data_IF_125612204798
#
_entry.id   IF_125612204798
#
_cell.length_a   1.000
_cell.length_b   1.000
_cell.length_c   1.000
_cell.angle_alpha   90.00
_cell.angle_beta   90.00
_cell.angle_gamma   90.00
#
_symmetry.space_group_name_H-M   'P 1'
#
loop_
_entity.id
_entity.type
_entity.pdbx_description
1 polymer ?
#
# COMPACT_ATOMS: atom_id res chain seq x y z
N UNK A 1 25.31 13.82 12.10
CA UNK A 1 25.04 12.85 12.83
C UNK A 1 24.26 12.87 14.16
N UNK A 2 23.51 12.88 14.40
CA UNK A 2 22.91 13.36 15.69
C UNK A 2 22.72 11.96 16.68
N UNK A 3 22.96 10.92 16.50
CA UNK A 3 23.35 9.59 17.32
C UNK A 3 25.09 9.75 17.86
N UNK A 4 26.25 10.51 17.23
CA UNK A 4 27.22 10.44 17.36
C UNK A 4 27.70 11.72 18.26
N UNK A 5 28.57 11.68 19.51
CA UNK A 5 29.41 12.88 19.81
C UNK A 5 30.59 13.30 19.73
N UNK A 6 30.99 14.11 20.48
CA UNK A 6 32.75 14.31 20.07
C UNK A 6 33.55 13.05 20.56
N UNK A 7 33.24 12.96 21.58
CA UNK A 7 34.00 11.34 21.91
C UNK A 7 33.79 10.19 21.03
N UNK A 8 33.31 10.00 20.41
CA UNK A 8 33.26 9.07 19.00
C UNK A 8 33.87 9.35 18.04
N UNK A 9 34.28 10.50 17.56
CA UNK A 9 35.38 10.89 16.37
C UNK A 9 36.37 9.94 16.52
N UNK A 10 36.97 9.36 14.67
CA UNK A 10 38.05 8.43 14.63
C UNK A 10 37.00 7.10 14.71
N UNK A 11 36.18 6.58 15.31
CA UNK A 11 35.00 5.37 15.54
C UNK A 11 34.51 5.14 14.24
N UNK A 12 34.42 3.67 13.83
CA UNK A 12 33.69 3.32 12.76
C UNK A 12 31.81 4.13 13.06
N UNK A 13 31.40 4.61 12.02
CA UNK A 13 30.10 5.48 12.13
C UNK A 13 29.03 4.57 12.63
N UNK A 14 28.59 2.65 11.94
CA UNK A 14 27.64 1.97 12.46
C UNK A 14 27.82 1.51 13.81
N UNK A 15 29.33 1.19 14.18
CA UNK A 15 29.27 1.00 15.65
C UNK A 15 29.06 2.13 16.56
N UNK A 16 29.59 3.08 16.25
CA UNK A 16 29.18 4.24 16.99
C UNK A 16 27.64 4.51 17.84
N UNK A 17 27.00 4.09 16.24
CA UNK A 17 25.59 4.42 16.01
C UNK A 17 24.55 2.98 17.19
N UNK A 18 25.21 2.13 16.53
CA UNK A 18 24.40 1.12 17.01
C UNK A 18 23.75 0.86 18.29
N UNK A 19 24.43 1.05 19.33
CA UNK A 19 23.83 1.15 20.64
C UNK A 19 22.56 2.25 21.13
N UNK A 20 22.64 3.06 20.39
CA UNK A 20 21.54 4.10 20.60
C UNK A 20 20.70 4.10 19.48
N UNK A 21 20.72 3.59 18.52
CA UNK A 21 19.49 2.84 17.45
C UNK A 21 18.65 1.73 18.20
N UNK A 22 19.15 1.01 18.93
CA UNK A 22 19.01 -0.41 19.66
C UNK A 22 18.05 -0.13 20.40
N UNK A 23 18.67 1.36 21.09
CA UNK A 23 17.16 1.50 21.87
C UNK A 23 15.50 2.34 21.78
N UNK A 24 15.80 2.67 20.56
CA UNK A 24 14.90 3.49 19.89
C UNK A 24 13.46 2.21 20.04
N UNK A 25 13.81 0.52 19.64
CA UNK A 25 12.44 -0.02 19.40
C UNK A 25 13.25 -1.18 19.93
N UNK A 26 13.14 -2.19 21.79
CA UNK A 26 13.44 -3.30 21.68
C UNK A 26 13.17 -4.68 20.77
N UNK A 27 11.83 -4.34 20.29
CA UNK A 27 11.26 -5.54 19.44
C UNK A 27 12.17 -5.81 17.95
N UNK A 28 12.98 -4.88 17.84
CA UNK A 28 13.72 -4.50 16.55
C UNK A 28 15.50 -4.75 16.95
N UNK A 29 15.85 -6.27 16.55
CA UNK A 29 17.36 -6.17 16.60
C UNK A 29 18.68 -5.88 15.51
N UNK A 30 19.33 -5.01 16.11
CA UNK A 30 20.19 -3.99 15.25
C UNK A 30 21.78 -4.58 15.53
N UNK A 31 22.17 -4.45 14.16
CA UNK A 31 23.63 -5.41 14.43
C UNK A 31 24.60 -4.27 13.58
N UNK A 32 25.71 -4.67 13.30
CA UNK A 32 26.81 -3.96 12.36
C UNK A 32 27.58 -5.05 11.95
N UNK A 33 27.24 -4.90 10.84
CA UNK A 33 28.85 -5.27 9.92
C UNK A 33 29.76 -3.98 9.09
N UNK A 34 30.97 -4.87 9.26
CA UNK A 34 32.34 -3.87 8.87
C UNK A 34 32.87 -4.54 7.86
N UNK A 35 32.63 -6.12 7.50
CA UNK A 35 33.68 -6.67 6.43
C UNK A 35 32.63 -5.96 4.77
N UNK A 36 33.29 -6.70 3.76
CA UNK A 36 32.65 -6.58 2.61
C UNK A 36 30.87 -6.69 2.27
N UNK A 37 30.17 -6.07 1.45
CA UNK A 37 29.19 -6.49 1.00
C UNK A 37 29.30 -7.34 0.05
N UNK A 38 29.01 -8.44 0.63
CA UNK A 38 28.79 -10.05 -0.41
C UNK A 38 28.16 -10.28 -0.84
N UNK A 39 27.69 -11.05 -1.93
CA UNK A 39 26.11 -11.23 -2.65
C UNK A 39 25.58 -12.36 -1.22
N UNK A 40 26.63 -13.34 -0.41
CA UNK A 40 26.16 -13.86 0.45
C UNK A 40 25.57 -12.76 1.47
N UNK A 41 26.28 -12.34 2.05
CA UNK A 41 25.77 -11.20 3.13
C UNK A 41 24.56 -10.48 2.62
N UNK A 42 24.28 -10.27 1.52
CA UNK A 42 23.33 -9.16 0.84
C UNK A 42 21.68 -10.57 0.56
N UNK A 43 22.19 -11.40 0.47
CA UNK A 43 20.82 -12.07 0.42
C UNK A 43 20.10 -12.84 1.78
N UNK A 44 20.76 -12.36 2.79
CA UNK A 44 20.38 -12.34 3.92
C UNK A 44 19.07 -11.41 4.63
N UNK A 45 19.38 -10.32 3.58
CA UNK A 45 17.90 -9.18 3.78
C UNK A 45 17.03 -9.08 2.44
N UNK A 46 15.58 -8.32 2.89
CA UNK A 46 14.74 -8.15 1.71
C UNK A 46 14.84 -6.79 1.31
N UNK A 47 15.30 -5.67 1.92
CA UNK A 47 16.24 -4.62 1.64
C UNK A 47 17.00 -3.90 1.51
N UNK A 48 18.01 -3.51 0.96
CA UNK A 48 18.91 -2.86 0.77
C UNK A 48 18.99 -1.43 0.71
N UNK A 49 19.73 -0.73 1.32
CA UNK A 49 19.81 0.95 1.53
C UNK A 49 20.91 1.45 1.50
N UNK A 50 21.55 1.93 0.29
CA UNK A 50 22.40 2.59 0.27
C UNK A 50 22.76 4.24 0.11
N UNK A 51 23.79 4.31 1.12
CA UNK A 51 23.48 6.33 1.59
C UNK A 51 25.27 6.61 0.88
N UNK A 52 25.77 7.43 0.74
CA UNK A 52 26.75 8.04 0.68
C UNK A 52 27.84 7.37 -0.03
N UNK A 53 27.71 6.43 -1.19
CA UNK A 53 28.06 5.01 -1.64
C UNK A 53 28.69 6.37 -3.18
N UNK A 54 29.60 5.65 -3.43
CA UNK A 54 30.05 6.04 -4.79
C UNK A 54 29.36 4.87 -5.88
N UNK A 55 28.77 6.11 -7.02
CA UNK A 55 28.37 5.18 -8.53
C UNK A 55 28.44 3.44 -8.66
N UNK A 56 29.75 3.33 -8.82
CA UNK A 56 30.18 2.05 -8.98
C UNK A 56 29.71 1.13 -7.88
N UNK A 57 30.12 1.34 -6.80
CA UNK A 57 29.35 0.36 -6.04
C UNK A 57 27.61 0.23 -5.71
N UNK A 58 26.77 1.39 -6.26
CA UNK A 58 25.81 1.01 -6.39
C UNK A 58 25.16 1.08 -7.49
N UNK A 59 26.18 0.61 -8.76
CA UNK A 59 25.82 -0.04 -9.88
C UNK A 59 26.04 -1.67 -9.63
N UNK A 60 27.52 -2.11 -8.53
CA UNK A 60 28.01 -3.46 -8.82
C UNK A 60 26.59 -4.14 -7.32
N UNK A 61 26.34 -3.04 -6.14
CA UNK A 61 25.11 -3.57 -5.41
C UNK A 61 23.74 -3.96 -6.32
N UNK A 62 23.24 -2.75 -6.94
CA UNK A 62 22.06 -2.68 -7.54
C UNK A 62 21.57 -4.09 -8.44
N UNK A 63 23.04 -4.24 -9.51
CA UNK A 63 22.49 -5.26 -10.60
C UNK A 63 22.33 -6.47 -9.49
N UNK A 64 23.44 -6.94 -8.29
CA UNK A 64 22.80 -7.65 -7.22
C UNK A 64 21.80 -8.03 -6.69
N UNK A 65 21.60 -7.01 -6.47
CA UNK A 65 19.63 -6.73 -5.62
C UNK A 65 18.84 -7.08 -6.74
N UNK A 66 19.00 -6.74 -7.55
CA UNK A 66 17.62 -7.05 -8.45
C UNK A 66 17.52 -8.31 -9.12
N UNK A 67 18.16 -8.95 -9.41
CA UNK A 67 19.09 -10.08 -10.10
C UNK A 67 18.27 -11.16 -8.72
N UNK A 68 18.32 -10.71 -7.37
CA UNK A 68 18.03 -11.47 -6.43
C UNK A 68 16.33 -11.86 -6.06
N UNK A 69 16.47 -10.31 -6.36
CA UNK A 69 14.62 -10.08 -6.17
C UNK A 69 14.81 -9.29 -4.26
N UNK A 70 15.79 -8.42 -4.38
CA UNK A 70 15.89 -7.63 -3.24
C UNK A 70 15.70 -6.09 -3.13
N UNK A 71 14.56 -5.49 -2.87
CA UNK A 71 14.63 -4.32 -2.72
C UNK A 71 15.82 -3.16 -2.33
N UNK A 72 15.69 -2.32 -3.23
CA UNK A 72 17.04 -1.66 -3.41
C UNK A 72 16.68 -0.13 -3.29
N UNK A 73 17.23 0.58 -2.37
CA UNK A 73 16.83 1.97 -2.18
C UNK A 73 18.29 2.49 -2.15
N UNK A 74 18.50 3.82 -3.08
CA UNK A 74 19.72 4.59 -3.43
C UNK A 74 19.30 6.13 -2.62
N UNK A 75 19.62 6.28 -1.33
CA UNK A 75 19.53 8.23 -0.97
C UNK A 75 20.59 8.84 -0.57
N UNK A 76 21.28 9.63 -1.58
CA UNK A 76 21.95 10.83 -1.18
C UNK A 76 22.27 12.08 -1.02
N UNK A 77 22.92 12.96 -0.30
CA UNK A 77 22.58 13.84 -0.01
C UNK A 77 24.08 15.05 -0.45
N UNK A 78 23.96 15.74 -1.35
CA UNK A 78 25.16 16.65 -1.50
C UNK A 78 24.80 18.19 -1.13
N UNK A 79 24.72 18.61 -0.05
CA UNK A 79 24.42 20.25 0.45
C UNK A 79 22.91 20.52 0.60
N UNK A 80 22.25 21.42 -0.57
CA UNK A 80 20.95 21.62 -0.81
C UNK A 80 20.69 20.58 -1.66
N UNK A 81 21.37 19.57 -2.46
CA UNK A 81 20.78 18.83 -3.40
C UNK A 81 20.82 17.09 -2.95
N UNK A 82 19.70 16.89 -2.94
CA UNK A 82 19.66 15.35 -2.67
C UNK A 82 18.88 14.07 -4.01
N UNK A 83 19.14 12.94 -3.83
CA UNK A 83 19.10 12.15 -4.81
C UNK A 83 17.99 11.13 -4.00
N UNK A 84 17.01 10.50 -4.63
CA UNK A 84 16.39 9.01 -4.05
C UNK A 84 16.13 8.59 -5.63
N UNK A 85 16.45 6.73 -5.38
CA UNK A 85 16.05 5.58 -6.48
C UNK A 85 15.63 4.72 -5.50
N UNK A 86 14.83 4.22 -6.45
CA UNK A 86 14.22 3.08 -6.00
C UNK A 86 14.05 2.11 -6.65
N UNK A 87 14.18 0.49 -6.59
CA UNK A 87 14.37 -0.60 -7.31
C UNK A 87 13.57 -1.75 -6.82
N UNK A 88 12.31 -1.87 -6.94
CA UNK A 88 12.15 -3.03 -5.99
C UNK A 88 11.50 -4.62 -6.77
N UNK A 89 12.46 -3.98 -7.98
CA UNK A 89 12.56 -5.35 -8.92
C UNK A 89 11.26 -5.46 -9.98
N UNK A 90 11.19 -6.69 -11.10
CA UNK A 90 10.49 -6.65 -11.75
C UNK A 90 8.93 -7.11 -11.45
N UNK A 91 8.63 -7.13 -10.30
CA UNK A 91 7.31 -7.73 -9.85
C UNK A 91 7.08 -7.36 -8.41
N UNK A 92 6.45 -6.14 -8.01
CA UNK A 92 6.22 -5.48 -7.27
C UNK A 92 4.87 -4.83 -7.00
N UNK A 93 4.13 -5.46 -6.06
CA UNK A 93 2.75 -5.41 -6.08
C UNK A 93 2.31 -4.37 -4.67
N UNK A 94 2.01 -3.30 -5.63
CA UNK A 94 1.31 -2.37 -4.67
C UNK A 94 -0.51 -2.71 -3.90
N UNK A 95 -0.51 -3.22 -2.44
CA UNK A 95 -1.72 -3.21 -2.32
C UNK A 95 -2.53 -2.10 -1.96
N UNK A 96 -2.36 -0.40 -1.76
CA UNK A 96 -2.58 0.72 -1.63
C UNK A 96 -2.55 1.84 -2.61
N UNK A 97 -2.62 1.91 -4.09
CA UNK A 97 -1.89 2.43 -4.42
C UNK A 97 -2.40 4.19 -4.83
N UNK A 98 -2.80 4.38 -3.44
CA UNK A 98 -4.00 5.52 -3.32
C UNK A 98 -3.96 5.99 -1.93
N UNK A 99 -2.78 6.84 -1.38
CA UNK A 99 -3.59 7.74 -0.22
C UNK A 99 -4.77 8.39 0.06
N UNK A 100 -5.44 7.41 0.91
CA UNK A 100 -6.91 7.95 1.33
C UNK A 100 -7.70 6.67 2.00
N UNK A 101 -8.74 7.07 2.65
CA UNK A 101 -9.71 5.75 3.26
C UNK A 101 -10.52 5.32 2.37
N UNK A 102 -10.96 4.17 2.02
CA UNK A 102 -11.67 3.47 1.13
C UNK A 102 -13.14 4.41 1.16
N UNK A 103 -14.14 4.40 0.46
CA UNK A 103 -15.38 5.13 0.28
C UNK A 103 -16.09 4.28 0.77
N UNK A 104 -17.10 4.38 1.73
CA UNK A 104 -17.80 3.50 2.73
C UNK A 104 -19.42 3.91 2.40
N UNK A 105 -20.56 3.75 1.83
CA UNK A 105 -21.83 4.31 2.49
C UNK A 105 -23.02 2.78 2.86
N UNK A 106 -23.51 3.45 3.81
CA UNK A 106 -24.46 2.45 4.68
C UNK A 106 -25.53 1.93 3.19
N UNK A 107 -26.46 1.02 2.79
CA UNK A 107 -27.31 0.60 1.88
C UNK A 107 -28.23 0.76 2.74
N UNK A 108 -29.35 1.76 1.95
CA UNK A 108 -31.14 1.54 2.60
C UNK A 108 -31.85 0.56 1.49
N UNK A 109 -31.30 0.86 0.67
CA UNK A 109 -32.21 -0.10 -0.39
C UNK A 109 -31.54 -0.99 -1.65
N UNK A 110 -32.01 -2.13 -1.91
CA UNK A 110 -31.12 -2.70 -3.55
C UNK A 110 -32.62 -3.12 -4.20
N UNK A 111 -32.85 -2.24 -5.82
CA UNK A 111 -33.54 -2.98 -6.26
C UNK A 111 -33.51 -4.10 -6.94
N UNK A 112 -34.20 -5.14 -7.41
CA UNK A 112 -34.42 -6.22 -8.39
C UNK A 112 -34.95 -5.31 -9.30
N UNK A 113 -33.79 -5.55 -10.59
CA UNK A 113 -34.10 -5.09 -12.17
C UNK A 113 -32.74 -5.04 -12.64
N UNK A 114 -32.91 -4.96 -14.07
CA UNK A 114 -31.55 -4.64 -14.74
C UNK A 114 -31.25 -3.58 -15.37
N UNK A 115 -30.78 -2.45 -15.23
CA UNK A 115 -29.38 -3.32 -13.95
C UNK A 115 -30.07 -2.86 -12.38
N UNK A 116 -30.11 -2.79 -11.55
CA UNK A 116 -29.70 -2.65 -10.19
C UNK A 116 -29.94 -1.40 -9.99
N UNK A 117 -30.33 -0.93 -8.76
CA UNK A 117 -30.15 0.45 -8.47
C UNK A 117 -29.86 0.48 -6.52
N UNK A 118 -28.73 0.92 -6.42
CA UNK A 118 -28.73 0.57 -4.71
C UNK A 118 -28.89 2.29 -4.58
N UNK A 119 -29.52 2.19 -3.33
CA UNK A 119 -29.63 3.84 -2.74
C UNK A 119 -29.09 3.61 -1.35
N UNK A 120 -28.03 4.63 -1.47
CA UNK A 120 -27.00 4.30 0.14
C UNK A 120 -26.87 6.24 0.57
N UNK A 121 -26.45 5.62 1.67
CA UNK A 121 -26.30 6.80 2.63
C UNK A 121 -24.88 7.31 2.67
N UNK A 122 -23.69 8.05 2.77
CA UNK A 122 -22.11 8.02 3.28
C UNK A 122 -22.04 8.01 5.02
N UNK A 123 -20.87 8.31 4.88
CA UNK A 123 -20.57 7.72 6.54
C UNK A 123 -21.41 8.74 7.90
N UNK A 124 -21.52 9.82 6.97
CA UNK A 124 -22.00 10.78 7.58
C UNK A 124 -23.70 10.71 6.81
N UNK A 125 -24.84 10.67 8.12
CA UNK A 125 -26.01 10.54 7.53
C UNK A 125 -26.62 11.16 6.61
N UNK A 126 -26.04 12.89 6.57
CA UNK A 126 -26.86 13.72 5.88
C UNK A 126 -25.94 13.89 4.66
N UNK A 127 -25.02 13.17 4.13
CA UNK A 127 -23.91 13.31 2.77
C UNK A 127 -24.39 12.25 1.98
N UNK A 128 -23.93 11.87 0.77
CA UNK A 128 -24.21 10.74 -0.57
C UNK A 128 -23.14 10.15 -0.32
N UNK A 129 -23.11 9.35 -1.40
CA UNK A 129 -21.87 8.36 -1.37
C UNK A 129 -20.29 8.54 -1.93
N UNK A 130 -20.20 10.01 -2.13
CA UNK A 130 -18.85 10.26 -2.90
C UNK A 130 -18.39 9.25 -3.83
N UNK A 131 -18.56 8.28 -4.46
CA UNK A 131 -18.24 7.69 -5.70
C UNK A 131 -18.33 7.55 -6.64
N UNK A 132 -17.57 7.65 -7.92
CA UNK A 132 -17.46 8.02 -9.38
C UNK A 132 -17.81 7.03 -10.29
N UNK A 133 -18.55 7.50 -11.55
CA UNK A 133 -18.80 6.36 -12.56
C UNK A 133 -17.16 5.63 -12.55
N UNK A 134 -17.25 4.26 -12.66
CA UNK A 134 -16.15 2.98 -12.75
C UNK A 134 -15.68 2.36 -11.58
N UNK A 135 -16.15 3.04 -10.25
CA UNK A 135 -15.85 2.47 -9.01
C UNK A 135 -15.90 1.37 -8.74
N UNK A 136 -14.85 0.18 -8.43
CA UNK A 136 -15.19 -0.58 -8.27
C UNK A 136 -15.26 -1.02 -7.33
N UNK A 137 -16.87 -1.94 -6.74
CA UNK A 137 -17.23 -1.65 -5.29
C UNK A 137 -17.52 -3.15 -4.77
N UNK A 138 -17.64 -3.26 -3.30
CA UNK A 138 -17.89 -4.80 -3.45
C UNK A 138 -19.35 -4.75 -2.24
N UNK A 139 -19.82 -5.68 -1.69
CA UNK A 139 -20.95 -5.25 -0.46
C UNK A 139 -20.91 -6.28 0.23
N UNK A 140 -21.01 -6.09 1.81
CA UNK A 140 -20.75 -7.01 2.99
C UNK A 140 -22.07 -6.54 3.71
N UNK A 141 -22.78 -7.68 4.65
CA UNK A 141 -23.69 -7.68 5.57
C UNK A 141 -24.72 -7.31 5.00
N UNK A 142 -25.23 -7.12 3.64
CA UNK A 142 -26.62 -6.90 2.98
C UNK A 142 -27.82 -8.06 3.36
N UNK A 143 -28.27 -8.12 3.43
CA UNK A 143 -29.72 -9.28 4.42
C UNK A 143 -31.12 -9.55 3.23
N UNK A 144 -31.36 -10.60 3.01
CA UNK A 144 -32.31 -10.67 2.12
C UNK A 144 -31.15 -11.28 0.62
N UNK A 145 -30.95 -10.52 -0.16
CA UNK A 145 -29.71 -10.21 -1.45
C UNK A 145 -28.62 -10.76 -1.00
N UNK A 146 -28.29 -12.00 -0.67
CA UNK A 146 -26.86 -13.05 -0.07
C UNK A 146 -25.91 -12.63 -1.08
N UNK A 147 -26.61 -13.14 -2.21
CA UNK A 147 -25.71 -13.35 -3.75
C UNK A 147 -24.81 -11.68 -3.74
N UNK A 148 -25.33 -10.86 -3.41
CA UNK A 148 -24.50 -9.52 -3.50
C UNK A 148 -23.19 -9.84 -2.66
N UNK A 149 -23.29 -10.61 -1.35
CA UNK A 149 -22.17 -10.65 -0.73
C UNK A 149 -21.32 -11.44 -0.93
N UNK A 150 -21.66 -11.97 -1.71
CA UNK A 150 -20.09 -13.25 -2.72
C UNK A 150 -19.86 -12.42 -3.54
N UNK A 151 -20.38 -11.65 -4.48
CA UNK A 151 -19.80 -11.06 -5.56
C UNK A 151 -18.49 -10.47 -5.46
N UNK A 152 -17.77 -11.07 -6.60
CA UNK A 152 -16.47 -10.12 -6.95
C UNK A 152 -16.72 -8.76 -7.22
N UNK A 153 -15.75 -8.04 -7.15
CA UNK A 153 -15.92 -6.49 -7.27
C UNK A 153 -16.80 -5.99 -8.61
N UNK A 154 -16.99 -4.84 -8.56
CA UNK A 154 -18.04 -4.43 -9.50
C UNK A 154 -18.05 -3.26 -9.71
N UNK A 155 -18.09 -2.50 -10.97
CA UNK A 155 -17.81 -1.26 -11.37
C UNK A 155 -19.77 -1.15 -11.30
N UNK A 156 -19.64 0.44 -10.48
CA UNK A 156 -21.06 1.35 -10.29
C UNK A 156 -21.01 2.66 -11.57
N UNK A 157 -21.91 2.93 -11.81
CA UNK A 157 -22.42 3.89 -12.45
C UNK A 157 -23.34 5.23 -11.59
N UNK A 158 -22.71 6.17 -11.46
CA UNK A 158 -23.46 6.87 -10.43
C UNK A 158 -24.48 7.50 -11.11
N UNK A 159 -25.94 7.77 -10.08
CA UNK A 159 -26.85 8.24 -10.51
C UNK A 159 -27.45 9.57 -10.19
N UNK A 160 -27.14 9.89 -9.10
CA UNK A 160 -27.37 11.03 -8.00
C UNK A 160 -26.50 10.82 -6.57
N UNK A 161 -26.55 11.78 -5.90
CA UNK A 161 -25.86 11.69 -4.37
C UNK A 161 -25.84 10.54 -3.45
N UNK A 162 -26.65 10.07 -4.21
CA UNK A 162 -27.25 8.65 -3.42
C UNK A 162 -27.80 7.72 -3.73
N UNK A 163 -27.31 7.23 -5.25
CA UNK A 163 -28.11 6.38 -5.78
C UNK A 163 -26.82 5.65 -7.08
N UNK A 164 -26.56 4.61 -7.05
CA UNK A 164 -25.54 4.01 -7.65
C UNK A 164 -26.50 2.75 -8.44
N UNK A 165 -26.21 2.61 -9.98
CA UNK A 165 -26.38 1.49 -10.41
C UNK A 165 -25.49 0.56 -10.69
N UNK A 166 -25.52 -0.77 -10.82
CA UNK A 166 -24.83 -1.81 -10.31
C UNK A 166 -25.37 -2.83 -11.66
N UNK A 167 -24.67 -3.77 -11.60
CA UNK A 167 -25.02 -5.44 -12.35
C UNK A 167 -26.49 -5.50 -12.12
N UNK A 168 -27.31 -6.54 -12.98
CA UNK A 168 -28.47 -7.07 -13.19
C UNK A 168 -28.62 -7.71 -11.72
N UNK A 169 -30.30 -7.40 -11.35
CA UNK A 169 -30.11 -7.95 -9.46
C UNK A 169 -31.55 -8.90 -9.87
N UNK A 170 -31.86 -8.66 -10.66
CA UNK A 170 -33.39 -9.23 -11.54
C UNK A 170 -33.43 -10.82 -10.64
N UNK A 171 -32.18 -11.38 -11.30
CA UNK A 171 -32.26 -12.94 -10.49
C UNK A 171 -31.57 -13.44 -9.05
N UNK A 172 -31.54 -12.16 -8.32
CA UNK A 172 -31.34 -11.93 -7.35
C UNK A 172 -32.39 -12.14 -6.09
N UNK A 173 -32.15 -12.80 -4.67
CA UNK A 173 -33.28 -12.45 -3.66
C UNK A 173 -33.86 -11.14 -3.45
N UNK A 174 -35.01 -10.61 -2.87
CA UNK A 174 -35.34 -9.59 -2.29
C UNK A 174 -34.37 -9.00 -1.10
N UNK A 175 -34.38 -7.57 -1.60
CA UNK A 175 -33.78 -7.06 -0.01
C UNK A 175 -34.50 -6.66 0.90
N UNK A 176 -33.96 -7.21 2.01
CA UNK A 176 -34.43 -7.40 3.21
C UNK A 176 -33.93 -6.09 4.31
N UNK A 177 -33.35 -5.93 4.38
CA UNK A 177 -32.60 -4.83 4.95
C UNK A 177 -30.54 -4.95 5.49
N UNK A 178 -30.27 -3.70 6.00
CA UNK A 178 -29.12 -3.88 6.07
C UNK A 178 -27.71 -3.63 5.04
N UNK A 179 -26.42 -4.19 5.13
CA UNK A 179 -25.27 -4.15 3.88
C UNK A 179 -24.71 -2.74 3.99
N UNK A 180 -23.59 -2.81 3.71
CA UNK A 180 -22.53 -1.83 3.24
C UNK A 180 -21.84 -1.91 1.82
N UNK A 181 -21.86 -0.33 1.36
CA UNK A 181 -20.86 -0.84 0.19
C UNK A 181 -19.80 0.04 0.48
N UNK A 182 -18.58 -1.01 -0.23
CA UNK A 182 -17.25 -0.25 0.25
C UNK A 182 -16.65 -0.41 -1.31
N UNK A 183 -15.64 0.55 -1.68
CA UNK A 183 -15.00 0.56 -2.56
C UNK A 183 -13.48 -0.53 -2.37
N UNK A 184 -12.93 -1.12 -3.60
CA UNK A 184 -12.42 -2.08 -3.66
C UNK A 184 -11.26 -1.05 -4.82
N UNK A 185 -9.94 -0.69 -4.26
CA UNK A 185 -8.68 -0.50 -4.88
C UNK A 185 -7.90 -1.81 -5.47
N UNK A 186 -8.08 -2.25 -6.96
CA UNK A 186 -7.52 -3.50 -7.34
C UNK A 186 -5.76 -3.44 -6.70
N UNK A 187 -5.34 -4.56 -6.78
CA UNK A 187 -3.53 -4.01 -6.66
C UNK A 187 -2.94 -4.24 -8.18
N UNK A 188 -2.11 -2.98 -7.90
CA UNK A 188 -0.94 -2.31 -8.88
C UNK A 188 -0.06 -3.43 -8.68
N UNK A 189 -0.06 -4.21 -9.99
CA UNK A 189 1.79 -4.87 -10.16
C UNK A 189 2.30 -4.12 -10.72
N UNK A 190 3.72 -3.49 -10.59
CA UNK A 190 4.64 -2.39 -11.12
C UNK A 190 6.25 -3.36 -11.16
N UNK A 191 6.76 -2.36 -12.32
CA UNK A 191 7.92 -3.30 -12.85
C UNK A 191 9.01 -2.02 -12.88
N UNK A 192 9.85 -1.90 -11.97
CA UNK A 192 11.22 -1.46 -12.09
C UNK A 192 12.24 -1.59 -12.50
#
# INVERSE_FOLDING_TARGET
QFLQGESNVGQNHAEASQRLLATLNPDVEVSVHSGELSEEFLTAFQVVVLTESPLEEQLHIGDICHAKGICFIVADAKGLAGQLFCDFGEHFVVHDPVEGDLLCATVQHISQGNPGIVTCIGADENHGHHFNDGDLVMFSGVEGMLELNSCEPCPVRVLDAFRLEIRDTSTFSPYSGGGRVSEVRPHQECSH
#
